data_IF_092786659038
#
_entry.id   IF_092786659038
#
_cell.length_a   1.000
_cell.length_b   1.000
_cell.length_c   1.000
_cell.angle_alpha   90.00
_cell.angle_beta   90.00
_cell.angle_gamma   90.00
#
_symmetry.space_group_name_H-M   'P 1'
#
loop_
_entity.id
_entity.type
_entity.pdbx_description
1 polymer ?
#
# COMPACT_ATOMS: atom_id res chain seq x y z
N UNK A 1 14.71 -29.79 -3.44
CA UNK A 1 13.87 -28.71 -2.64
C UNK A 1 13.69 -27.65 -3.35
N UNK A 2 12.33 -27.48 -3.34
CA UNK A 2 12.12 -25.67 -4.58
C UNK A 2 12.55 -25.12 -4.13
N UNK A 3 13.52 -23.99 -4.77
CA UNK A 3 14.19 -22.28 -4.34
C UNK A 3 12.80 -21.82 -4.85
N UNK A 4 11.71 -21.45 -3.83
CA UNK A 4 10.90 -20.31 -4.16
C UNK A 4 11.53 -19.20 -4.77
N UNK A 5 11.40 -18.98 -5.74
CA UNK A 5 11.81 -17.75 -6.37
C UNK A 5 11.59 -16.69 -5.97
N UNK A 6 11.87 -15.78 -5.13
CA UNK A 6 10.97 -14.52 -4.38
C UNK A 6 10.66 -13.89 -5.36
N UNK A 7 8.95 -14.49 -5.25
CA UNK A 7 8.15 -13.95 -6.14
C UNK A 7 8.00 -12.22 -5.88
N UNK A 8 8.53 -11.38 -6.87
CA UNK A 8 8.82 -10.09 -6.70
C UNK A 8 7.71 -9.16 -6.37
N UNK A 9 7.13 -9.23 -4.82
CA UNK A 9 6.33 -8.35 -4.94
C UNK A 9 6.26 -6.62 -5.12
N UNK A 10 5.53 -6.27 -5.55
CA UNK A 10 4.98 -5.22 -5.97
C UNK A 10 5.61 -4.23 -4.80
N UNK A 11 6.28 -3.28 -5.40
CA UNK A 11 6.93 -2.14 -4.15
C UNK A 11 6.42 -0.45 -4.55
N UNK A 12 5.71 -0.14 -3.63
CA UNK A 12 4.84 1.28 -3.51
C UNK A 12 4.89 2.40 -2.77
N UNK A 13 5.19 3.43 -3.32
CA UNK A 13 5.85 4.81 -2.76
C UNK A 13 4.32 5.48 -1.53
N UNK A 14 4.15 5.71 -0.84
CA UNK A 14 3.28 6.48 -0.24
C UNK A 14 3.49 8.22 -0.28
N UNK A 15 2.72 8.56 -0.81
CA UNK A 15 2.68 10.21 -0.46
C UNK A 15 1.62 11.12 0.74
N UNK A 16 2.23 11.59 1.39
CA UNK A 16 1.34 12.01 2.42
C UNK A 16 1.63 13.42 2.04
N UNK A 17 0.30 14.42 2.86
CA UNK A 17 0.33 15.91 2.45
C UNK A 17 2.02 16.42 2.87
N UNK A 18 2.68 15.57 3.32
CA UNK A 18 3.89 16.89 3.53
C UNK A 18 5.20 15.43 2.88
N UNK A 19 5.48 14.66 2.60
CA UNK A 19 6.01 14.07 2.21
C UNK A 19 6.07 12.31 1.38
N UNK A 20 7.13 11.98 0.14
CA UNK A 20 6.67 10.63 -0.14
C UNK A 20 8.00 9.83 0.46
N UNK A 21 7.53 8.58 1.16
CA UNK A 21 7.53 7.77 1.95
C UNK A 21 7.73 6.21 0.98
N UNK A 22 8.74 5.42 1.60
CA UNK A 22 8.89 4.16 0.91
C UNK A 22 10.19 4.29 -0.06
N UNK A 23 10.61 3.04 -0.89
CA UNK A 23 9.20 2.03 -1.10
C UNK A 23 8.68 0.94 0.05
N UNK A 24 7.88 0.53 0.08
CA UNK A 24 6.90 -0.71 1.04
C UNK A 24 6.50 -1.56 0.33
N UNK A 25 6.68 -2.80 0.99
CA UNK A 25 5.76 -3.88 0.04
C UNK A 25 4.17 -3.87 0.59
N UNK A 26 3.52 -4.46 -0.28
CA UNK A 26 2.23 -4.18 -0.58
C UNK A 26 1.60 -4.48 1.12
N UNK A 27 2.10 -5.70 1.99
CA UNK A 27 2.15 -5.81 3.04
C UNK A 27 2.04 -5.26 4.11
N UNK A 28 3.10 -4.51 4.17
CA UNK A 28 3.70 -3.16 5.18
C UNK A 28 2.84 -2.34 4.85
N UNK A 29 2.38 -1.98 3.60
CA UNK A 29 1.11 -0.53 3.80
C UNK A 29 -0.24 -1.30 4.25
N UNK A 30 -0.70 -2.07 4.01
CA UNK A 30 -1.96 -3.03 4.80
C UNK A 30 -1.51 -2.94 6.28
N UNK A 31 -0.45 -3.53 7.10
CA UNK A 31 -0.31 -3.27 8.03
C UNK A 31 0.16 -2.06 8.88
N UNK A 32 0.32 -1.07 7.85
CA UNK A 32 0.79 0.73 8.89
C UNK A 32 -0.83 1.29 8.19
N UNK A 33 -1.84 0.80 7.31
CA UNK A 33 -3.41 1.39 7.44
C UNK A 33 -4.07 0.51 8.58
N UNK A 34 -3.80 -0.60 9.12
CA UNK A 34 -4.23 -0.91 10.09
C UNK A 34 -4.19 -0.43 11.19
N UNK A 35 -2.38 -0.30 11.37
CA UNK A 35 -1.99 0.85 12.88
C UNK A 35 -2.55 2.34 12.85
N UNK A 36 -3.25 2.85 11.45
CA UNK A 36 -3.27 3.87 11.60
C UNK A 36 -2.30 5.07 11.01
N UNK A 37 -1.06 4.85 10.59
CA UNK A 37 -0.10 5.22 9.80
C UNK A 37 -0.66 5.84 8.88
N UNK A 38 -0.78 5.06 7.76
CA UNK A 38 -1.50 5.86 6.53
C UNK A 38 -3.38 5.77 6.34
N UNK A 39 -3.50 6.39 5.50
CA UNK A 39 -4.52 6.63 5.45
C UNK A 39 -5.54 6.48 4.46
N UNK A 40 -6.57 5.59 4.02
CA UNK A 40 -6.72 5.37 2.63
C UNK A 40 -7.16 6.63 1.44
N UNK A 41 -7.01 7.39 2.11
CA UNK A 41 -7.13 9.02 1.40
C UNK A 41 -5.60 9.60 1.05
N UNK A 42 -4.51 8.42 1.35
CA UNK A 42 -3.20 9.12 0.67
C UNK A 42 -2.92 8.18 -0.39
N UNK A 43 -1.96 9.07 -1.03
CA UNK A 43 -1.61 9.00 -2.35
C UNK A 43 -0.29 7.17 -2.36
N UNK A 44 -0.51 6.93 -3.27
CA UNK A 44 0.08 5.12 -3.54
C UNK A 44 0.36 5.59 -4.90
N UNK A 45 2.05 5.28 -5.03
CA UNK A 45 2.50 4.82 -6.72
C UNK A 45 3.32 4.35 -6.57
N UNK A 46 3.64 3.11 -7.79
CA UNK A 46 4.92 2.13 -8.22
C UNK A 46 6.17 2.87 -8.42
N UNK A 47 6.00 4.21 -9.85
CA UNK A 47 6.83 4.51 -10.05
C UNK A 47 6.98 6.14 -9.87
N UNK A 48 6.22 6.92 -8.75
CA UNK A 48 6.44 8.29 -8.24
C UNK A 48 5.82 9.02 -9.37
N UNK A 49 5.60 8.63 -10.06
CA UNK A 49 5.19 9.48 -11.36
C UNK A 49 3.19 9.45 -11.12
N UNK A 50 2.60 8.30 -11.15
CA UNK A 50 1.48 8.01 -11.15
C UNK A 50 0.83 8.09 -9.67
N UNK A 51 -0.22 8.68 -9.13
CA UNK A 51 -0.41 8.59 -8.05
C UNK A 51 -2.17 8.54 -7.75
N UNK A 52 -2.14 7.29 -7.20
CA UNK A 52 -3.46 6.77 -6.92
C UNK A 52 -3.94 6.87 -5.38
N UNK A 53 -5.10 6.89 -4.88
CA UNK A 53 -5.76 6.64 -3.61
C UNK A 53 -5.38 5.24 -3.27
N UNK A 54 -5.07 5.21 -2.20
CA UNK A 54 -4.85 3.74 -1.25
C UNK A 54 -5.94 3.01 -1.33
N UNK A 55 -7.01 3.91 -1.15
CA UNK A 55 -8.67 3.47 -1.26
C UNK A 55 -8.77 2.30 -2.55
N UNK A 56 -8.20 3.30 -3.52
CA UNK A 56 -8.44 2.35 -4.78
C UNK A 56 -7.61 1.39 -5.24
N UNK A 57 -6.57 0.95 -4.95
CA UNK A 57 -5.12 0.12 -4.89
C UNK A 57 -5.95 -1.51 -4.25
N UNK A 58 -6.60 -2.13 -4.51
CA UNK A 58 -6.89 -3.27 -3.69
C UNK A 58 -5.98 -4.14 -3.14
N UNK A 59 -5.19 -3.80 -3.57
CA UNK A 59 -3.92 -4.68 -3.45
C UNK A 59 -2.98 -4.31 -2.14
N UNK A 60 -3.33 -3.31 -1.91
CA UNK A 60 -2.33 -2.62 -0.66
C UNK A 60 -3.63 -2.09 0.40
N UNK A 61 -4.69 -2.53 0.14
CA UNK A 61 -5.83 -2.43 1.26
C UNK A 61 -6.39 -3.38 1.80
N UNK A 62 -6.19 -3.00 3.09
CA UNK A 62 -6.22 -4.44 3.90
C UNK A 62 -7.48 -4.69 3.75
N UNK A 63 -8.65 -6.50 3.65
CA UNK A 63 -9.77 -6.75 3.52
C UNK A 63 -10.50 -6.29 4.75
N UNK A 64 -9.57 -6.15 6.16
CA UNK A 64 -10.60 -5.80 7.38
C UNK A 64 -11.13 -4.12 7.11
N UNK A 65 -10.69 -3.38 6.33
CA UNK A 65 -11.02 -2.01 5.88
C UNK A 65 -12.01 -1.93 4.94
N UNK A 66 -12.25 -2.59 3.81
CA UNK A 66 -12.93 -2.87 2.77
C UNK A 66 -14.41 -3.16 3.47
N UNK A 67 -14.70 -3.49 4.81
CA UNK A 67 -16.25 -4.31 4.71
C UNK A 67 -16.72 -3.20 5.92
N UNK A 68 -16.23 -2.10 5.85
CA UNK A 68 -16.89 -0.85 6.60
C UNK A 68 -17.36 0.42 5.95
N UNK A 69 -17.73 -0.25 5.15
CA UNK A 69 -18.67 0.90 4.39
C UNK A 69 -19.92 0.69 4.51
N UNK A 70 -20.99 1.27 5.56
CA UNK A 70 -22.04 0.84 5.64
C UNK A 70 -23.19 1.08 4.44
#
# INVERSE_FOLDING_TARGET
MSEKEPSKQPLWYVKSTTKVEGPFPSGGIRRSLLLGRFTPEHQISEDQVTWQAISEVPEVMPPELRQAAP
#
